data_IF_157037051017
#
_entry.id   IF_157037051017
#
_cell.length_a   1.000
_cell.length_b   1.000
_cell.length_c   1.000
_cell.angle_alpha   90.00
_cell.angle_beta   90.00
_cell.angle_gamma   90.00
#
_symmetry.space_group_name_H-M   'P 1'
#
loop_
_entity.id
_entity.type
_entity.pdbx_description
1 polymer ?
#
# COMPACT_ATOMS: atom_id res chain seq x y z
N UNK A 1 1.10 29.37 2.39
CA UNK A 1 1.42 28.65 1.11
C UNK A 1 2.78 29.27 0.94
N UNK A 2 3.36 27.62 1.56
CA UNK A 2 4.19 27.39 1.16
C UNK A 2 4.70 25.99 -0.10
N UNK A 3 4.95 27.04 -1.58
CA UNK A 3 4.83 26.14 -2.98
C UNK A 3 6.43 24.85 -2.35
N UNK A 4 5.73 23.88 -2.52
CA UNK A 4 6.95 22.84 -2.41
C UNK A 4 6.75 22.54 -3.75
N UNK A 5 7.27 22.84 -4.64
CA UNK A 5 7.91 22.15 -5.67
C UNK A 5 7.70 20.65 -6.01
N UNK A 6 6.73 20.07 -6.34
CA UNK A 6 6.56 18.51 -6.69
C UNK A 6 7.50 18.70 -8.29
N UNK A 7 8.09 18.59 -8.32
CA UNK A 7 9.01 17.92 -9.36
C UNK A 7 9.26 16.73 -9.66
N UNK A 8 9.27 15.97 -8.33
CA UNK A 8 9.69 14.31 -8.61
C UNK A 8 7.99 13.59 -8.85
N UNK A 9 6.85 14.33 -8.76
CA UNK A 9 5.29 14.06 -8.90
C UNK A 9 4.70 13.93 -10.10
N UNK A 10 5.65 15.09 -10.59
CA UNK A 10 5.39 15.36 -11.89
C UNK A 10 6.51 14.76 -13.12
N UNK A 11 6.91 13.36 -12.96
CA UNK A 11 7.28 12.15 -13.70
C UNK A 11 5.97 11.15 -13.45
N UNK A 12 5.02 11.31 -12.74
CA UNK A 12 3.87 10.23 -13.19
C UNK A 12 2.79 11.07 -13.64
N UNK A 13 3.13 12.94 -14.12
CA UNK A 13 1.82 13.61 -14.57
C UNK A 13 1.04 13.43 -15.91
N UNK A 14 2.06 13.77 -16.95
CA UNK A 14 2.13 14.20 -18.46
C UNK A 14 1.59 12.88 -18.88
N UNK A 15 1.56 11.65 -18.57
CA UNK A 15 1.43 9.84 -19.51
C UNK A 15 0.75 9.19 -19.19
N UNK A 16 -0.38 9.56 -18.54
CA UNK A 16 -1.55 8.80 -17.58
C UNK A 16 -2.93 8.98 -18.34
N UNK A 17 -3.05 9.60 -19.79
CA UNK A 17 -4.51 9.95 -19.69
C UNK A 17 -4.63 10.27 -21.61
N UNK A 18 -3.28 11.37 -21.93
CA UNK A 18 -3.04 11.25 -23.36
C UNK A 18 -2.12 10.54 -24.08
N UNK A 19 -1.28 10.17 -23.30
CA UNK A 19 0.17 9.37 -23.97
C UNK A 19 -0.20 7.89 -23.88
N UNK A 20 -0.88 7.21 -23.05
CA UNK A 20 -0.78 5.68 -22.96
C UNK A 20 -2.32 5.46 -23.85
N UNK A 21 -3.26 6.21 -24.11
CA UNK A 21 -3.84 5.85 -25.31
C UNK A 21 -4.19 6.12 -26.62
N UNK A 22 -2.83 7.62 -26.52
CA UNK A 22 -2.59 7.73 -28.26
C UNK A 22 -1.17 6.94 -28.91
N UNK A 23 -0.59 6.26 -28.02
CA UNK A 23 1.00 5.14 -28.14
C UNK A 23 -0.21 3.82 -28.72
N UNK A 24 -1.23 3.73 -29.16
CA UNK A 24 -1.93 2.43 -29.70
C UNK A 24 -1.84 1.96 -31.15
N UNK A 25 -2.16 3.02 -31.62
CA UNK A 25 -1.78 2.97 -32.82
C UNK A 25 -0.21 3.12 -33.87
N UNK A 26 0.79 2.26 -33.53
CA UNK A 26 1.81 2.39 -34.04
C UNK A 26 3.22 2.33 -32.81
N UNK A 27 2.78 2.44 -32.30
CA UNK A 27 4.27 1.75 -30.75
C UNK A 27 4.65 0.92 -30.76
N UNK A 28 5.97 0.18 -30.62
CA UNK A 28 6.78 -0.92 -30.40
C UNK A 28 5.78 -1.17 -29.04
N UNK A 29 5.66 -2.81 -29.07
CA UNK A 29 5.09 -3.56 -28.20
C UNK A 29 6.65 -3.97 -27.01
N UNK A 30 6.11 -2.90 -26.00
CA UNK A 30 7.24 -3.55 -24.67
C UNK A 30 6.88 -4.58 -23.50
N UNK A 31 6.04 -5.16 -24.17
CA UNK A 31 5.90 -6.14 -22.72
C UNK A 31 6.77 -7.52 -22.29
N UNK A 32 7.83 -7.47 -23.41
CA UNK A 32 8.80 -8.23 -23.42
C UNK A 32 9.85 -7.64 -22.61
N UNK A 33 10.20 -6.13 -22.78
CA UNK A 33 10.75 -5.23 -22.01
C UNK A 33 10.43 -5.17 -20.53
N UNK A 34 9.02 -4.77 -20.40
CA UNK A 34 8.62 -4.71 -18.88
C UNK A 34 8.53 -6.32 -18.72
N UNK A 35 8.29 -7.27 -18.72
CA UNK A 35 8.21 -8.50 -18.22
C UNK A 35 9.20 -9.27 -17.86
N UNK A 36 10.62 -8.50 -18.97
CA UNK A 36 12.01 -8.88 -18.44
C UNK A 36 12.41 -8.11 -17.33
N UNK A 37 12.40 -7.14 -17.27
CA UNK A 37 12.44 -6.08 -16.00
C UNK A 37 11.73 -5.94 -15.06
N UNK A 38 10.80 -6.60 -14.54
CA UNK A 38 9.82 -7.46 -13.72
C UNK A 38 10.64 -8.61 -12.84
N UNK A 39 11.21 -9.29 -13.52
CA UNK A 39 11.48 -10.52 -13.59
C UNK A 39 13.14 -10.48 -13.32
N UNK A 40 13.91 -9.68 -13.38
CA UNK A 40 15.12 -9.29 -13.43
C UNK A 40 15.44 -8.60 -12.05
N UNK A 41 14.51 -7.26 -11.97
CA UNK A 41 14.33 -6.93 -10.44
C UNK A 41 14.18 -8.04 -9.44
N UNK A 42 12.86 -8.97 -9.85
CA UNK A 42 12.47 -10.07 -8.64
C UNK A 42 13.76 -10.31 -8.50
N UNK A 43 14.50 -11.27 -9.34
CA UNK A 43 15.34 -12.15 -9.40
C UNK A 43 16.53 -11.30 -8.22
N UNK A 44 16.62 -10.16 -8.29
CA UNK A 44 17.75 -9.20 -7.47
C UNK A 44 17.54 -8.99 -6.25
N UNK A 45 15.82 -8.86 -5.69
CA UNK A 45 15.65 -8.73 -4.58
C UNK A 45 15.40 -10.16 -4.04
N UNK A 46 15.14 -11.64 -4.29
CA UNK A 46 15.12 -13.01 -4.13
C UNK A 46 16.02 -12.97 -3.64
N UNK A 47 17.34 -12.26 -4.69
CA UNK A 47 18.79 -13.21 -4.09
C UNK A 47 19.57 -12.36 -3.30
N UNK A 48 18.87 -11.09 -2.59
CA UNK A 48 19.58 -10.21 -1.42
C UNK A 48 18.77 -10.63 -0.77
N UNK A 49 17.38 -11.33 -0.54
CA UNK A 49 16.88 -12.03 0.77
C UNK A 49 17.25 -13.23 1.01
N UNK A 50 18.03 -13.96 0.38
CA UNK A 50 18.30 -15.28 0.29
C UNK A 50 19.79 -15.03 0.86
N UNK A 51 20.54 -13.99 0.33
CA UNK A 51 22.06 -13.93 0.66
C UNK A 51 22.09 -13.29 1.93
N UNK A 52 21.00 -12.58 2.73
CA UNK A 52 20.95 -11.89 3.61
C UNK A 52 20.31 -12.75 4.88
N UNK A 53 20.10 -12.72 6.03
CA UNK A 53 20.28 -13.33 7.36
C UNK A 53 18.93 -12.50 7.76
N UNK A 54 17.69 -11.89 6.75
CA UNK A 54 16.88 -11.62 7.09
C UNK A 54 15.91 -11.64 7.99
N UNK A 55 15.59 -12.96 8.12
CA UNK A 55 14.67 -13.99 8.65
C UNK A 55 15.58 -13.84 10.65
N UNK A 56 16.62 -14.63 10.70
CA UNK A 56 16.91 -14.22 11.99
C UNK A 56 17.06 -12.93 12.32
N UNK A 57 16.80 -11.44 11.72
CA UNK A 57 17.06 -10.35 12.45
C UNK A 57 15.34 -10.28 12.74
N UNK A 58 14.23 -10.32 11.76
CA UNK A 58 13.20 -10.33 11.93
C UNK A 58 12.99 -11.14 13.61
N UNK A 59 13.23 -12.48 13.33
CA UNK A 59 12.73 -13.08 15.17
C UNK A 59 13.83 -12.29 16.38
N UNK A 60 14.57 -11.88 15.93
CA UNK A 60 15.24 -11.32 17.16
C UNK A 60 15.29 -9.98 17.46
N UNK A 61 14.57 -9.26 16.37
CA UNK A 61 13.68 -7.71 17.10
C UNK A 61 12.16 -7.59 16.88
N UNK A 62 11.31 -8.68 16.60
CA UNK A 62 10.06 -9.36 17.08
C UNK A 62 9.61 -9.09 18.20
N UNK A 63 10.57 -9.14 19.13
CA UNK A 63 9.78 -8.46 20.85
C UNK A 63 9.57 -7.02 20.78
N UNK A 64 9.85 -5.74 19.94
CA UNK A 64 9.95 -4.89 20.13
C UNK A 64 8.64 -4.24 19.66
N UNK A 65 7.86 -5.29 18.52
CA UNK A 65 6.47 -5.03 18.17
C UNK A 65 5.60 -5.06 19.00
N UNK A 66 5.70 -5.77 20.82
CA UNK A 66 5.09 -5.96 21.57
C UNK A 66 5.27 -4.96 22.51
N UNK A 67 4.39 -4.86 23.20
CA UNK A 67 4.51 -3.68 24.29
C UNK A 67 3.47 -4.01 25.73
N UNK A 68 3.84 -4.28 27.07
CA UNK A 68 2.62 -4.49 27.69
C UNK A 68 1.66 -3.15 28.09
N UNK A 69 1.45 -2.66 27.40
CA UNK A 69 0.90 -1.30 27.60
C UNK A 69 -0.34 -1.40 27.46
N UNK A 70 -1.35 -1.54 28.06
CA UNK A 70 -2.86 -1.92 27.86
C UNK A 70 -3.54 -0.77 26.98
N UNK A 71 -3.42 0.47 26.77
CA UNK A 71 -3.98 1.30 25.77
C UNK A 71 -3.43 1.11 24.04
N UNK A 72 -2.23 0.80 23.97
CA UNK A 72 -1.89 -0.28 23.15
C UNK A 72 -2.79 -1.00 22.29
N UNK A 73 -2.83 -2.37 23.41
CA UNK A 73 -4.10 -2.86 23.12
C UNK A 73 -4.90 -2.68 22.96
N UNK A 74 -5.80 -2.39 23.22
CA UNK A 74 -6.93 -1.35 23.19
C UNK A 74 -7.07 -0.85 21.92
N UNK A 75 -5.95 0.01 21.29
CA UNK A 75 -6.16 0.51 20.13
C UNK A 75 -5.70 -0.61 18.92
N UNK A 76 -4.86 -1.79 19.19
CA UNK A 76 -5.15 -2.36 17.96
C UNK A 76 -6.28 -3.31 17.98
N UNK A 77 -6.96 -3.44 19.15
CA UNK A 77 -7.92 -4.01 19.24
C UNK A 77 -9.34 -3.42 18.17
N UNK A 78 -9.34 -2.05 18.50
CA UNK A 78 -10.26 -1.42 17.95
C UNK A 78 -9.44 -1.60 16.54
N UNK A 79 -8.58 -0.98 15.92
CA UNK A 79 -8.23 -0.82 14.42
C UNK A 79 -8.47 -2.04 13.65
N UNK A 80 -8.35 -3.36 14.52
CA UNK A 80 -9.14 -4.52 14.10
C UNK A 80 -10.26 -4.62 14.00
N UNK A 81 -10.79 -4.18 14.45
CA UNK A 81 -12.69 -4.06 14.40
C UNK A 81 -12.58 -3.05 13.23
N UNK A 82 -12.25 -1.93 13.44
CA UNK A 82 -12.80 -1.16 12.11
C UNK A 82 -12.41 -1.78 10.44
N UNK A 83 -11.16 -3.03 10.61
CA UNK A 83 -10.52 -2.99 9.70
C UNK A 83 -11.41 -4.61 9.09
N UNK A 84 -11.75 -5.17 10.15
CA UNK A 84 -12.68 -6.29 10.02
C UNK A 84 -14.06 -6.29 9.43
N UNK A 85 -14.48 -4.75 9.65
CA UNK A 85 -15.77 -4.30 9.81
C UNK A 85 -15.83 -4.23 8.16
N UNK A 86 -14.60 -3.38 7.70
CA UNK A 86 -14.91 -3.14 6.17
C UNK A 86 -14.57 -4.11 5.56
N UNK A 87 -14.05 -5.25 6.24
CA UNK A 87 -13.76 -6.27 5.22
C UNK A 87 -15.20 -7.22 4.54
N UNK A 88 -15.82 -6.90 5.81
CA UNK A 88 -16.99 -7.92 5.74
C UNK A 88 -17.81 -6.86 5.13
N UNK A 89 -17.72 -5.45 5.27
CA UNK A 89 -18.51 -4.53 4.73
C UNK A 89 -18.53 -4.33 2.84
N UNK A 90 -17.23 -5.06 2.50
CA UNK A 90 -16.70 -5.28 1.23
C UNK A 90 -17.18 -6.42 0.95
N UNK A 91 -17.41 -7.81 1.22
CA UNK A 91 -18.02 -8.93 0.89
C UNK A 91 -19.69 -8.32 1.10
N UNK A 92 -20.46 -7.98 1.95
CA UNK A 92 -22.16 -7.74 1.94
C UNK A 92 -22.53 -6.29 0.85
N UNK A 93 -21.64 -5.49 0.89
CA UNK A 93 -22.19 -4.74 -0.46
C UNK A 93 -22.25 -4.76 -1.82
N UNK A 94 -23.28 -4.48 -2.04
CA UNK A 94 -23.35 -4.35 -3.72
C UNK A 94 -22.23 -4.70 -5.01
N UNK A 95 -22.52 -4.67 -5.91
CA UNK A 95 -21.16 -4.87 -6.87
C UNK A 95 -20.41 -3.45 -6.72
N UNK A 96 -19.48 -3.26 -7.14
CA UNK A 96 -18.57 -2.55 -6.16
C UNK A 96 -18.26 -1.43 -8.21
N UNK A 97 -17.79 -0.64 -8.40
CA UNK A 97 -17.40 0.26 -9.55
C UNK A 97 -16.00 0.31 -9.68
N UNK A 98 -15.34 -0.70 -10.53
CA UNK A 98 -14.05 -1.23 -11.02
C UNK A 98 -13.36 -0.82 -12.10
N UNK A 99 -12.85 0.26 -12.53
CA UNK A 99 -11.98 0.86 -13.99
C UNK A 99 -11.10 0.03 -14.33
N UNK A 100 -11.05 -1.43 -15.35
CA UNK A 100 -9.55 -1.89 -15.89
C UNK A 100 -9.60 -1.74 -16.46
N UNK A 101 -8.26 -2.17 -17.67
CA UNK A 101 -7.94 -1.99 -18.56
C UNK A 101 -7.73 -3.43 -18.90
N UNK A 102 -8.66 -3.43 -20.31
CA UNK A 102 -8.19 -5.17 -20.64
C UNK A 102 -6.62 -5.03 -21.47
N UNK A 103 -6.62 -6.55 -21.47
CA UNK A 103 -5.37 -7.08 -21.81
C UNK A 103 -5.29 -6.84 -23.44
N UNK A 104 -6.46 -7.16 -23.91
CA UNK A 104 -6.68 -7.21 -25.58
C UNK A 104 -7.22 -5.91 -25.62
N UNK A 105 -6.98 -5.32 -26.80
CA UNK A 105 -7.72 -3.76 -27.05
C UNK A 105 -6.63 -2.67 -25.88
N UNK A 106 -6.35 -2.87 -25.14
CA UNK A 106 -6.03 -1.84 -24.46
C UNK A 106 -6.83 -0.81 -23.90
N UNK A 107 -8.61 -1.31 -23.50
CA UNK A 107 -9.33 -0.57 -23.71
C UNK A 107 -9.71 -0.62 -22.30
N UNK A 108 -9.91 0.67 -21.78
CA UNK A 108 -10.72 0.97 -20.07
C UNK A 108 -12.34 0.69 -20.37
N UNK A 109 -12.93 0.03 -19.34
CA UNK A 109 -13.83 -0.85 -19.46
C UNK A 109 -14.10 -0.47 -17.69
N UNK A 110 -15.68 -0.42 -17.58
CA UNK A 110 -16.27 -0.14 -15.79
C UNK A 110 -16.70 -1.90 -15.89
N UNK A 111 -15.68 -2.47 -14.71
CA UNK A 111 -16.78 -3.78 -14.26
C UNK A 111 -16.83 -3.77 -13.13
N UNK A 112 -18.36 -4.32 -12.57
CA UNK A 112 -19.12 -4.72 -11.04
C UNK A 112 -18.45 -5.76 -10.36
N UNK A 113 -17.54 -5.78 -9.79
CA UNK A 113 -17.38 -7.01 -8.83
C UNK A 113 -18.00 -7.11 -7.83
N UNK A 114 -18.21 -8.55 -8.08
CA UNK A 114 -19.05 -9.15 -6.49
C UNK A 114 -18.10 -10.10 -5.69
N UNK A 115 -18.55 -9.80 -3.89
CA UNK A 115 -17.57 -10.91 -3.13
C UNK A 115 -16.26 -10.56 -3.64
N UNK A 116 -15.54 -11.95 -3.26
CA UNK A 116 -13.80 -12.05 -3.12
C UNK A 116 -13.33 -11.30 -4.40
N UNK A 117 -13.98 -11.05 -5.65
CA UNK A 117 -13.16 -10.40 -6.61
C UNK A 117 -13.37 -8.84 -6.27
N UNK A 118 -13.55 -8.39 -4.98
CA UNK A 118 -13.26 -7.07 -5.01
C UNK A 118 -11.94 -7.01 -4.47
N UNK A 119 -11.20 -7.92 -4.12
CA UNK A 119 -9.84 -8.30 -3.29
C UNK A 119 -8.74 -8.23 -4.08
N UNK A 120 -9.34 -7.46 -5.88
CA UNK A 120 -7.79 -7.76 -6.97
C UNK A 120 -7.30 -6.39 -6.58
N UNK A 121 -7.66 -5.29 -5.97
CA UNK A 121 -7.03 -4.11 -5.55
C UNK A 121 -5.52 -3.92 -4.70
N UNK A 122 -4.41 -3.40 -5.17
CA UNK A 122 -3.53 -3.30 -4.20
C UNK A 122 -3.68 -2.99 -2.91
N UNK A 123 -5.36 -2.07 -2.74
CA UNK A 123 -5.89 -1.33 -1.96
C UNK A 123 -6.22 -2.00 -1.01
N UNK A 124 -7.29 -3.24 -1.64
CA UNK A 124 -7.66 -4.47 -1.08
C UNK A 124 -6.32 -5.27 -0.27
N UNK A 125 -5.79 -5.43 -0.92
CA UNK A 125 -4.48 -6.06 0.08
C UNK A 125 -4.25 -5.17 1.38
N UNK A 126 -3.62 -4.59 0.66
CA UNK A 126 -3.31 -2.88 2.29
C UNK A 126 -3.96 -3.68 3.37
N UNK A 127 -5.37 -3.69 3.18
CA UNK A 127 -6.61 -3.44 4.07
C UNK A 127 -6.07 -5.14 4.63
N UNK A 128 -5.58 -6.24 4.15
CA UNK A 128 -5.87 -7.74 4.37
C UNK A 128 -4.58 -7.30 5.32
N UNK A 129 -3.25 -6.78 4.86
CA UNK A 129 -2.07 -6.76 5.29
C UNK A 129 -1.90 -6.28 6.81
N UNK A 130 -2.82 -4.94 6.65
CA UNK A 130 -3.24 -3.84 8.08
C UNK A 130 -3.96 -4.94 8.66
N UNK A 131 -5.03 -5.55 8.52
CA UNK A 131 -5.71 -6.59 9.60
C UNK A 131 -5.17 -7.29 10.12
N UNK A 132 -4.12 -7.99 9.08
CA UNK A 132 -3.39 -9.19 9.86
C UNK A 132 -2.51 -8.49 10.76
N UNK A 133 -1.83 -7.97 10.77
CA UNK A 133 -1.02 -7.07 11.57
C UNK A 133 -1.78 -6.75 12.72
N UNK A 134 -2.52 -5.93 13.32
CA UNK A 134 -3.33 -5.69 14.15
C UNK A 134 -3.85 -6.71 15.35
N UNK A 135 -4.34 -7.58 14.02
CA UNK A 135 -5.00 -9.06 14.42
C UNK A 135 -3.73 -9.74 15.29
N UNK A 136 -2.59 -10.19 14.67
CA UNK A 136 -1.73 -10.73 15.40
C UNK A 136 -0.79 -10.08 16.51
N UNK A 137 -0.71 -8.91 16.13
CA UNK A 137 -0.30 -8.21 17.37
C UNK A 137 -1.26 -8.01 18.80
N UNK A 138 -2.15 -8.12 18.66
CA UNK A 138 -3.43 -8.57 19.70
C UNK A 138 -2.85 -9.45 19.84
N UNK A 139 -3.51 -10.30 19.27
CA UNK A 139 -2.75 -11.95 19.87
C UNK A 139 -1.58 -11.52 21.25
N UNK A 140 -0.39 -11.80 19.97
CA UNK A 140 0.55 -11.50 20.78
C UNK A 140 1.03 -10.49 21.72
N UNK A 141 0.28 -9.11 21.69
CA UNK A 141 0.44 -9.23 23.52
C UNK A 141 -0.73 -9.60 24.47
N UNK A 142 -2.04 -9.98 24.15
CA UNK A 142 -2.53 -10.82 24.98
C UNK A 142 -1.47 -11.86 25.12
N UNK A 143 -0.83 -12.80 24.61
CA UNK A 143 -0.19 -13.81 25.24
C UNK A 143 0.88 -13.36 26.09
N UNK A 144 1.52 -12.14 25.95
CA UNK A 144 2.10 -11.34 26.44
C UNK A 144 1.65 -10.96 28.41
N UNK A 145 0.39 -10.35 28.22
CA UNK A 145 0.04 -10.01 29.23
C UNK A 145 -0.55 -11.48 30.32
N UNK A 146 -0.87 -12.01 29.70
CA UNK A 146 -1.59 -13.62 30.56
C UNK A 146 -0.19 -13.90 31.01
N UNK A 147 1.00 -13.88 30.64
CA UNK A 147 2.38 -14.92 30.97
C UNK A 147 2.51 -15.94 30.21
N UNK A 148 1.76 -16.16 29.07
CA UNK A 148 1.39 -17.41 28.22
C UNK A 148 3.10 -17.49 27.78
N UNK A 149 3.39 -18.64 27.37
CA UNK A 149 4.62 -19.04 25.90
C UNK A 149 4.12 -18.39 25.08
N UNK A 150 5.03 -16.84 24.72
CA UNK A 150 5.01 -16.31 23.55
C UNK A 150 5.75 -17.05 22.12
N UNK A 151 5.12 -17.27 20.97
CA UNK A 151 5.11 -17.69 20.21
C UNK A 151 6.19 -17.25 19.26
N UNK A 152 7.06 -17.74 18.91
CA UNK A 152 8.20 -17.16 18.13
C UNK A 152 7.77 -16.43 16.67
N UNK A 153 7.40 -17.71 16.12
CA UNK A 153 7.04 -17.16 14.69
C UNK A 153 5.88 -16.21 14.64
N UNK A 154 4.78 -16.10 15.43
CA UNK A 154 3.79 -15.30 15.88
C UNK A 154 4.31 -14.19 15.72
N UNK A 155 5.58 -13.47 16.96
CA UNK A 155 6.23 -12.32 17.15
C UNK A 155 6.75 -11.59 15.40
N UNK A 156 7.75 -13.44 14.22
CA UNK A 156 8.19 -12.43 13.74
C UNK A 156 6.92 -12.44 12.44
N UNK A 157 5.78 -13.14 12.45
CA UNK A 157 4.68 -12.76 11.27
C UNK A 157 4.17 -11.44 12.01
N UNK A 158 3.70 -10.75 12.58
CA UNK A 158 3.51 -9.71 13.26
C UNK A 158 4.67 -8.46 12.71
N UNK A 159 5.53 -8.87 12.79
CA UNK A 159 6.68 -8.18 12.01
C UNK A 159 6.88 -7.74 10.76
N UNK A 160 6.62 -8.63 10.27
CA UNK A 160 6.52 -8.58 8.70
C UNK A 160 5.38 -8.04 8.17
N UNK A 161 4.27 -8.41 8.76
CA UNK A 161 3.02 -8.00 8.06
C UNK A 161 3.27 -6.57 8.74
N UNK A 162 3.59 -5.71 9.60
CA UNK A 162 3.97 -4.27 10.29
C UNK A 162 4.97 -3.83 8.78
N UNK A 163 5.78 -4.60 8.85
CA UNK A 163 6.67 -4.01 7.70
C UNK A 163 5.86 -4.25 5.90
N UNK A 164 5.89 -4.94 6.00
CA UNK A 164 4.48 -4.57 4.62
C UNK A 164 3.51 -3.83 4.67
N UNK A 165 2.59 -3.75 5.52
CA UNK A 165 1.74 -2.99 5.95
C UNK A 165 1.72 -1.62 5.66
N UNK A 166 2.93 -1.07 6.37
CA UNK A 166 3.04 0.49 6.78
C UNK A 166 3.57 0.92 5.03
N UNK A 167 4.30 0.22 4.57
CA UNK A 167 5.20 0.64 3.16
C UNK A 167 3.88 0.37 2.65
N UNK A 168 2.96 -0.24 2.28
CA UNK A 168 2.06 -0.69 1.17
C UNK A 168 0.72 0.63 1.49
N UNK A 169 0.62 0.77 3.04
CA UNK A 169 -0.30 2.10 3.27
C UNK A 169 -0.22 2.81 3.04
N UNK A 170 1.50 4.11 3.47
CA UNK A 170 1.82 4.80 2.60
C UNK A 170 2.24 5.30 1.06
N UNK A 171 2.10 3.89 0.47
CA UNK A 171 1.62 3.90 -0.74
C UNK A 171 0.77 4.01 -1.45
N UNK A 172 -0.63 3.05 -1.18
CA UNK A 172 -1.70 3.30 -1.96
C UNK A 172 -2.41 4.87 -0.84
N UNK A 173 -2.14 5.43 0.15
CA UNK A 173 -2.43 6.74 0.52
C UNK A 173 -2.18 7.55 -0.77
N UNK A 174 -0.82 7.62 -0.71
CA UNK A 174 -0.17 8.83 -1.84
C UNK A 174 -0.44 8.38 -3.54
N UNK A 175 -0.54 7.60 -4.10
CA UNK A 175 -1.24 7.09 -5.24
C UNK A 175 -2.94 7.37 -5.31
N UNK A 176 -3.02 7.09 -4.25
CA UNK A 176 -5.07 7.37 -4.53
C UNK A 176 -5.10 8.74 -4.46
N UNK A 177 -4.19 9.56 -3.59
CA UNK A 177 -4.66 11.12 -3.45
C UNK A 177 -3.86 11.80 -4.55
N UNK A 178 -2.70 11.49 -5.15
CA UNK A 178 -1.91 12.27 -6.27
C UNK A 178 -2.40 11.40 -7.56
N UNK A 179 -2.81 10.75 -8.15
CA UNK A 179 -2.92 9.59 -9.25
C UNK A 179 -4.48 9.37 -9.73
N UNK A 180 -4.64 8.46 -8.53
CA UNK A 180 -6.08 7.84 -9.07
C UNK A 180 -7.48 9.10 -8.67
N UNK A 181 -7.81 9.72 -7.84
CA UNK A 181 -8.38 10.47 -7.91
C UNK A 181 -8.16 11.78 -8.90
N UNK A 182 -6.70 12.15 -8.85
CA UNK A 182 -6.76 13.17 -10.34
C UNK A 182 -7.32 12.75 -11.45
N UNK A 183 -7.16 11.25 -11.89
CA UNK A 183 -6.92 10.55 -13.20
C UNK A 183 -8.22 10.60 -13.40
N UNK A 184 -9.55 10.32 -12.15
CA UNK A 184 -11.18 10.04 -12.11
C UNK A 184 -11.37 11.64 -12.37
N UNK A 185 -11.03 12.19 -12.30
CA UNK A 185 -11.02 13.88 -12.58
C UNK A 185 -11.69 14.44 -13.35
N UNK A 186 -10.03 14.10 -14.00
CA UNK A 186 -9.98 14.56 -15.26
C UNK A 186 -10.87 13.69 -16.86
N UNK A 187 -11.01 12.45 -16.55
CA UNK A 187 -11.46 11.53 -17.18
C UNK A 187 -13.24 11.59 -16.95
N UNK A 188 -14.09 12.45 -16.12
CA UNK A 188 -15.18 12.93 -15.90
C UNK A 188 -15.57 11.43 -15.48
N UNK A 189 -14.86 10.38 -14.38
CA UNK A 189 -14.92 9.36 -13.55
C UNK A 189 -16.09 9.99 -12.30
N UNK A 190 -17.05 9.27 -11.93
CA UNK A 190 -17.37 9.31 -10.28
C UNK A 190 -16.05 8.90 -9.42
N UNK A 191 -16.10 9.74 -8.64
CA UNK A 191 -14.91 9.60 -7.49
C UNK A 191 -15.37 9.89 -5.97
N UNK A 192 -17.10 10.06 -5.92
CA UNK A 192 -17.67 9.79 -4.66
C UNK A 192 -17.76 8.73 -3.98
N UNK A 193 -17.39 7.47 -5.17
CA UNK A 193 -17.72 6.56 -3.91
C UNK A 193 -16.07 6.30 -3.44
N UNK A 194 -15.08 6.65 -3.88
CA UNK A 194 -13.59 6.64 -3.02
C UNK A 194 -13.51 7.14 -1.59
N UNK A 195 -14.78 7.50 -1.60
CA UNK A 195 -15.04 8.33 -0.08
C UNK A 195 -16.02 7.47 0.60
N UNK A 196 -16.30 6.38 0.29
CA UNK A 196 -17.11 5.74 1.11
C UNK A 196 -16.60 4.79 2.15
N UNK A 197 -17.34 4.31 3.19
CA UNK A 197 -16.33 4.07 4.70
C UNK A 197 -15.25 3.16 4.08
N UNK A 198 -15.63 1.52 3.48
CA UNK A 198 -14.47 0.59 3.21
C UNK A 198 -13.31 1.12 2.42
N UNK A 199 -13.63 2.20 1.65
CA UNK A 199 -12.59 2.53 0.45
C UNK A 199 -11.50 3.68 1.14
N UNK A 200 -12.13 4.69 2.02
CA UNK A 200 -11.61 5.30 3.35
C UNK A 200 -10.72 4.18 4.07
N UNK A 201 -11.38 3.75 4.52
CA UNK A 201 -10.12 2.82 5.18
C UNK A 201 -9.23 1.93 4.92
N UNK A 202 -9.28 1.11 3.75
CA UNK A 202 -7.84 0.79 2.43
C UNK A 202 -7.30 1.89 2.45
N UNK A 203 -7.46 2.91 1.76
CA UNK A 203 -7.30 4.26 1.22
C UNK A 203 -6.09 5.15 1.95
N UNK A 204 -6.56 5.00 3.11
CA UNK A 204 -6.40 6.48 4.22
C UNK A 204 -6.17 6.03 5.35
N UNK A 205 -7.08 4.98 6.53
CA UNK A 205 -6.98 4.59 7.79
C UNK A 205 -5.96 3.67 7.76
N UNK A 206 -5.69 2.92 6.81
CA UNK A 206 -4.56 2.12 6.58
C UNK A 206 -3.28 2.46 7.45
N UNK A 207 -3.24 3.88 6.90
CA UNK A 207 -1.84 4.70 6.81
C UNK A 207 -1.37 5.08 8.42
N UNK A 208 -3.00 5.84 8.77
CA UNK A 208 -3.02 5.95 9.61
C UNK A 208 -3.04 5.67 11.17
N UNK A 209 -3.67 3.88 10.68
CA UNK A 209 -3.81 3.07 11.79
C UNK A 209 -2.23 2.68 12.26
N UNK A 210 -1.47 2.50 11.42
CA UNK A 210 0.40 1.93 11.53
C UNK A 210 1.05 3.09 11.42
N UNK A 211 1.01 4.09 11.28
CA UNK A 211 1.54 5.09 11.61
C UNK A 211 1.54 5.59 12.95
N UNK A 212 0.24 5.49 13.43
CA UNK A 212 0.00 5.76 15.34
C UNK A 212 0.11 4.51 15.64
N UNK A 213 0.28 3.73 15.50
CA UNK A 213 0.66 2.56 16.50
C UNK A 213 2.41 2.82 16.06
N UNK A 214 2.90 2.94 14.96
CA UNK A 214 4.45 2.72 15.18
C UNK A 214 4.97 3.93 16.61
N UNK A 215 3.95 5.11 16.68
CA UNK A 215 4.61 5.98 17.62
C UNK A 215 4.07 5.42 18.50
N UNK A 216 3.03 4.74 18.84
CA UNK A 216 2.62 4.27 20.19
C UNK A 216 3.39 2.97 20.93
N UNK A 217 4.00 2.36 19.52
CA UNK A 217 4.70 1.26 20.54
C UNK A 217 5.91 0.91 19.74
N UNK A 218 6.73 1.85 19.18
CA UNK A 218 8.45 2.01 18.72
C UNK A 218 8.55 1.15 18.54
N UNK A 219 8.45 -0.22 17.69
CA UNK A 219 9.35 -1.05 17.52
C UNK A 219 11.01 -0.29 16.78
N UNK A 220 11.29 -1.66 17.38
CA UNK A 220 13.24 -1.48 16.80
C UNK A 220 12.75 -1.94 15.42
N UNK A 221 12.70 -0.89 14.30
CA UNK A 221 13.05 -0.98 12.80
C UNK A 221 14.53 -0.92 12.06
N UNK A 222 14.64 -1.79 11.43
CA UNK A 222 15.72 -1.99 10.81
C UNK A 222 15.42 -1.69 8.74
N UNK A 223 16.83 -0.89 8.39
CA UNK A 223 16.38 -0.54 7.25
C UNK A 223 16.51 -1.65 6.65
N UNK A 224 16.91 -2.25 6.56
CA UNK A 224 16.78 -3.55 5.63
C UNK A 224 15.49 -4.84 5.27
N UNK A 225 14.33 -4.12 6.38
CA UNK A 225 13.49 -4.53 6.64
C UNK A 225 12.33 -4.16 5.49
N UNK A 226 13.00 -3.11 4.72
CA UNK A 226 12.58 -2.24 3.42
C UNK A 226 12.15 -3.71 2.29
N UNK A 227 12.87 -4.64 2.52
CA UNK A 227 12.33 -5.95 1.23
C UNK A 227 11.03 -6.31 1.62
N UNK A 228 10.60 -6.18 2.43
CA UNK A 228 9.41 -6.58 2.93
C UNK A 228 8.45 -6.55 2.00
N UNK A 229 8.21 -4.74 1.98
CA UNK A 229 7.56 -3.69 0.79
C UNK A 229 7.92 -4.61 -0.32
N UNK A 230 9.03 -4.72 -0.67
CA UNK A 230 9.78 -4.91 -2.41
C UNK A 230 8.74 -6.80 -2.77
N UNK A 231 9.30 -7.50 -1.21
CA UNK A 231 8.03 -8.89 -1.62
C UNK A 231 7.25 -8.76 -1.53
N UNK A 232 6.28 -8.23 -0.84
CA UNK A 232 4.60 -7.85 -1.10
C UNK A 232 4.31 -7.50 -2.43
N UNK A 233 5.50 -6.45 -3.10
CA UNK A 233 4.99 -6.01 -4.65
C UNK A 233 5.32 -6.77 -5.28
N UNK A 234 6.07 -7.99 -5.54
CA UNK A 234 6.35 -8.95 -6.17
C UNK A 234 5.43 -9.54 -6.41
N UNK A 235 4.88 -10.43 -5.16
CA UNK A 235 3.68 -11.48 -4.84
C UNK A 235 2.64 -10.23 -5.71
N UNK A 236 2.09 -9.21 -5.46
CA UNK A 236 0.90 -8.51 -6.20
C UNK A 236 1.15 -8.36 -7.48
N UNK A 237 2.30 -8.31 -7.88
CA UNK A 237 2.52 -7.80 -9.87
C UNK A 237 2.49 -9.20 -10.23
N UNK A 238 2.84 -10.56 -9.64
CA UNK A 238 2.93 -11.87 -10.13
C UNK A 238 1.44 -11.91 -10.52
N UNK A 239 0.74 -11.99 -9.01
CA UNK A 239 -1.11 -12.23 -8.81
C UNK A 239 -2.03 -11.15 -9.99
N UNK A 240 -1.21 -9.67 -10.30
CA UNK A 240 -2.45 -8.98 -11.10
C UNK A 240 -1.69 -9.34 -12.23
N UNK A 241 -0.66 -10.21 -12.94
CA UNK A 241 -0.04 -10.56 -14.69
C UNK A 241 -0.97 -12.09 -14.95
N UNK A 242 -0.94 -12.92 -13.53
CA UNK A 242 -1.47 -14.13 -13.41
C UNK A 242 -3.02 -13.79 -13.83
N UNK A 243 -3.22 -12.70 -13.38
CA UNK A 243 -4.71 -12.75 -12.90
C UNK A 243 -5.38 -12.08 -14.72
N UNK A 244 -4.50 -11.29 -15.17
CA UNK A 244 -4.68 -10.33 -16.81
C UNK A 244 -4.65 -11.89 -17.82
N UNK A 245 -3.24 -12.78 -17.66
CA UNK A 245 -3.07 -14.14 -18.77
C UNK A 245 -3.42 -15.07 -18.62
N UNK A 246 -4.04 -15.23 -17.30
CA UNK A 246 -4.57 -16.79 -17.25
C UNK A 246 -6.21 -17.18 -16.32
N UNK A 247 -6.84 -15.40 -15.83
CA UNK A 247 -7.95 -15.50 -15.33
C UNK A 247 -8.77 -14.34 -16.85
N UNK A 248 -9.58 -13.51 -15.93
CA UNK A 248 -10.36 -12.46 -16.88
C UNK A 248 -10.14 -11.36 -17.94
N UNK A 249 -8.57 -11.33 -18.42
CA UNK A 249 -8.55 -10.90 -19.34
C UNK A 249 -7.83 -9.14 -18.87
N UNK A 250 -7.57 -8.64 -17.58
CA UNK A 250 -7.43 -7.48 -17.47
C UNK A 250 -6.82 -6.92 -16.33
N UNK A 251 -6.25 -5.99 -16.15
CA UNK A 251 -5.54 -5.53 -15.38
C UNK A 251 -6.05 -4.00 -14.92
N UNK A 252 -6.38 -4.10 -13.26
CA UNK A 252 -7.01 -2.83 -12.35
C UNK A 252 -6.73 -1.74 -12.66
N UNK A 253 -5.23 -1.87 -12.45
CA UNK A 253 -4.23 -0.75 -12.68
C UNK A 253 -3.93 -0.26 -14.59
N UNK A 254 -3.85 0.54 -14.27
CA UNK A 254 -3.48 0.74 -16.06
C UNK A 254 -1.87 0.97 -16.16
N UNK A 255 -1.20 1.57 -15.26
CA UNK A 255 0.21 1.49 -14.93
C UNK A 255 0.68 -0.18 -14.98
N UNK A 256 -0.41 -1.20 -14.53
CA UNK A 256 0.63 -2.58 -14.40
C UNK A 256 0.38 -3.17 -16.33
N UNK A 257 -0.08 -2.56 -17.37
CA UNK A 257 -0.43 -2.69 -18.56
C UNK A 257 1.18 -2.86 -18.97
N UNK A 258 1.44 -4.35 -19.77
CA UNK A 258 2.66 -4.02 -19.94
C UNK A 258 3.58 -4.04 -21.00
N UNK A 259 2.05 -3.24 -22.19
CA UNK A 259 2.64 -2.32 -23.39
C UNK A 259 3.32 -1.20 -23.65
N UNK A 260 3.03 -0.12 -22.86
CA UNK A 260 3.44 1.24 -22.81
C UNK A 260 4.94 0.95 -22.66
N UNK A 261 5.36 2.27 -23.02
CA UNK A 261 7.17 1.96 -23.38
C UNK A 261 7.42 2.59 -21.67
N UNK A 262 6.83 2.59 -21.18
CA UNK A 262 6.96 4.05 -19.76
C UNK A 262 6.58 2.59 -18.67
N UNK A 263 6.13 1.31 -19.12
CA UNK A 263 5.71 0.30 -18.65
C UNK A 263 6.50 -0.41 -17.10
N UNK A 264 7.73 -0.03 -17.95
CA UNK A 264 9.04 -0.55 -17.26
C UNK A 264 9.60 -0.06 -16.16
N UNK A 265 9.06 1.40 -16.08
CA UNK A 265 9.13 2.38 -15.27
C UNK A 265 8.39 2.65 -13.82
N UNK A 266 7.16 2.12 -14.33
CA UNK A 266 6.00 2.15 -13.61
C UNK A 266 6.63 1.20 -12.30
N UNK A 267 6.89 -0.13 -13.33
CA UNK A 267 7.16 -1.25 -12.46
C UNK A 267 8.32 -1.33 -11.31
N UNK A 268 9.56 -0.22 -11.57
CA UNK A 268 10.46 -0.34 -10.50
C UNK A 268 10.24 1.13 -10.18
N UNK A 269 9.45 1.91 -10.67
CA UNK A 269 9.18 3.48 -9.94
C UNK A 269 8.41 2.70 -8.46
N UNK A 270 7.48 2.03 -8.40
CA UNK A 270 6.60 1.30 -7.18
C UNK A 270 7.39 0.31 -6.66
N UNK A 271 8.53 0.27 -7.28
CA UNK A 271 9.04 -1.23 -6.34
C UNK A 271 9.88 -0.19 -5.32
N UNK A 272 11.06 1.14 -6.12
CA UNK A 272 11.39 1.99 -5.49
C UNK A 272 10.74 2.69 -4.60
N UNK A 273 9.30 2.92 -4.86
CA UNK A 273 8.60 3.91 -3.61
C UNK A 273 7.85 3.23 -2.83
N UNK A 274 7.76 2.28 -2.27
CA UNK A 274 7.48 0.92 -1.32
C UNK A 274 8.58 0.89 -0.26
N UNK A 275 9.74 0.84 -0.87
CA UNK A 275 11.03 0.62 -0.09
C UNK A 275 11.12 1.96 0.25
N UNK A 276 11.40 3.43 -0.42
CA UNK A 276 11.51 4.68 0.25
C UNK A 276 10.54 4.83 1.66
N UNK A 277 9.02 4.53 0.84
CA UNK A 277 8.77 4.98 2.20
C UNK A 277 8.44 4.36 3.74
N UNK A 278 8.84 2.87 3.65
CA UNK A 278 9.52 2.42 4.45
C UNK A 278 10.80 2.74 5.00
N UNK A 279 11.77 2.94 4.22
CA UNK A 279 12.81 3.61 5.05
C UNK A 279 12.92 5.37 5.31
N UNK A 280 11.61 5.81 4.80
CA UNK A 280 11.38 7.29 5.27
C UNK A 280 11.21 7.29 6.85
N UNK A 281 10.03 6.66 6.93
CA UNK A 281 9.40 5.83 8.56
C UNK A 281 10.78 5.39 9.29
N UNK A 282 11.48 4.78 8.68
CA UNK A 282 12.55 3.76 9.57
C UNK A 282 13.48 5.14 9.86
N UNK A 283 14.02 5.69 9.33
CA UNK A 283 14.41 7.31 9.23
C UNK A 283 14.42 8.17 10.64
N UNK A 284 12.93 7.66 10.40
CA UNK A 284 11.92 8.98 11.60
C UNK A 284 12.62 8.37 13.20
N UNK A 285 12.37 7.01 12.98
CA UNK A 285 12.66 5.74 14.00
C UNK A 285 13.85 6.39 14.72
N UNK A 286 14.72 6.71 13.50
CA UNK A 286 16.23 7.06 14.57
C UNK A 286 16.71 8.14 15.21
N UNK A 287 15.29 9.28 14.85
CA UNK A 287 15.46 10.18 16.08
C UNK A 287 15.74 10.17 17.28
N UNK A 288 15.55 9.24 17.75
CA UNK A 288 15.93 8.53 19.48
C UNK A 288 14.88 9.50 20.12
N UNK A 289 14.90 8.79 21.28
CA UNK A 289 13.80 9.11 22.58
C UNK A 289 13.75 11.17 22.91
N UNK A 290 14.56 12.01 22.78
CA UNK A 290 14.35 13.04 22.95
C UNK A 290 13.94 13.99 22.18
N UNK A 291 14.10 13.50 20.73
CA UNK A 291 12.85 13.91 19.68
C UNK A 291 11.54 13.44 19.30
N UNK A 292 11.06 12.61 20.34
CA UNK A 292 9.96 12.03 19.86
C UNK A 292 8.66 13.05 19.57
N UNK A 293 9.12 14.41 20.15
CA UNK A 293 7.59 15.43 19.42
C UNK A 293 7.84 15.94 17.91
N UNK A 294 9.39 15.67 17.50
CA UNK A 294 9.38 15.90 16.41
C UNK A 294 9.11 14.50 15.28
N UNK A 295 9.19 13.68 15.60
CA UNK A 295 8.75 12.37 15.47
C UNK A 295 7.26 11.86 14.83
N UNK A 296 6.74 13.00 16.10
CA UNK A 296 4.85 12.99 15.98
C UNK A 296 4.11 14.03 14.81
N UNK A 297 5.47 15.27 15.33
CA UNK A 297 5.34 16.27 13.89
C UNK A 297 5.51 16.04 12.50
N UNK A 298 6.57 14.67 12.25
CA UNK A 298 6.94 14.29 10.83
C UNK A 298 5.73 13.68 10.53
N UNK A 299 5.42 12.45 11.02
CA UNK A 299 4.18 11.51 11.07
C UNK A 299 2.77 12.10 10.73
N UNK A 300 2.77 13.39 11.70
CA UNK A 300 1.55 13.80 11.58
C UNK A 300 0.86 14.90 10.25
N UNK A 301 2.15 15.40 9.87
CA UNK A 301 2.31 15.63 8.94
C UNK A 301 2.42 15.14 7.23
N UNK A 302 2.82 14.24 7.24
CA UNK A 302 2.83 13.11 6.45
C UNK A 302 1.68 12.29 5.80
N UNK A 303 1.42 12.11 7.12
CA UNK A 303 0.09 11.74 6.56
C UNK A 303 -1.04 12.64 6.19
N UNK A 304 -0.63 13.76 7.15
CA UNK A 304 -2.01 14.79 6.47
C UNK A 304 -1.65 15.29 4.74
N UNK A 305 -0.44 15.01 4.10
CA UNK A 305 0.02 15.57 2.88
C UNK A 305 -0.80 13.77 1.82
N UNK A 306 -0.81 12.62 3.07
CA UNK A 306 -1.10 11.42 1.72
C UNK A 306 -2.45 11.24 1.69
N UNK A 307 -2.94 11.33 2.93
CA UNK A 307 -4.54 10.96 2.72
C UNK A 307 -5.40 11.99 2.60
N UNK A 308 -6.62 11.52 2.10
CA UNK A 308 -7.62 12.48 1.46
C UNK A 308 -9.24 11.99 2.11
N UNK A 309 -9.54 12.78 3.17
CA UNK A 309 -11.11 12.37 3.42
C UNK A 309 -12.01 12.76 2.67
N UNK A 310 -11.75 14.14 1.97
CA UNK A 310 -13.39 15.31 1.00
C UNK A 310 -12.68 15.48 0.09
N UNK A 311 -13.85 15.15 -0.87
CA UNK A 311 -13.69 15.14 -2.27
C UNK A 311 -13.38 17.24 -2.12
N UNK A 312 -12.42 17.50 -3.05
CA UNK A 312 -11.85 18.63 -3.38
C UNK A 312 -13.15 19.58 -4.24
N UNK A 313 -14.27 18.94 -4.21
CA UNK A 313 -15.09 19.75 -5.30
C UNK A 313 -16.24 20.59 -3.93
N UNK A 314 -16.01 20.03 -2.57
CA UNK A 314 -16.80 20.51 -1.43
C UNK A 314 -16.35 21.50 -0.93
N UNK A 315 -14.89 22.36 -1.47
CA UNK A 315 -14.19 23.48 -1.19
C UNK A 315 -14.61 24.51 -2.06
N UNK A 316 -15.00 24.13 -3.03
CA UNK A 316 -15.59 25.59 -4.20
C UNK A 316 -16.77 25.96 -3.78
N UNK A 317 -17.74 24.68 -3.14
CA UNK A 317 -18.99 25.40 -2.80
C UNK A 317 -19.13 26.20 -1.11
N UNK A 318 -17.75 26.45 -0.47
CA UNK A 318 -17.82 27.47 0.62
C UNK A 318 -16.94 28.63 0.79
N UNK A 319 -16.23 28.99 -0.98
CA UNK A 319 -15.51 30.32 -1.36
C UNK A 319 -16.92 31.06 -2.21
#
# INVERSE_FOLDING_TARGET
MLGIDYSILHFLEPTLTNGFMAEGEGSDDYTKVTITTIVFVSIIIMVYFFLTDIGQRVSEKSGSFTNSSELALLYRIVCTGFCVYAIIYMFRSGPANMHVVLLEGNEDILLHPVGIHKFVTFSSWTLLACTGYFLLSSINQIQLIFASTTTTWLGSLQTILFCMGISMAFLTATVVRYIILPSMVENNNSHSHMFLYHEQIMHNFAGVFLGFDLLLVRPDLAAEFAIFGLLIGIVYISFAYALAYFGPGYFVYSFLHPQPKIAPLFATGLALCIALFYLGLWLITQLGESLLWLQLVIIVVWLSLIVQFRSSESNSAVN
#
